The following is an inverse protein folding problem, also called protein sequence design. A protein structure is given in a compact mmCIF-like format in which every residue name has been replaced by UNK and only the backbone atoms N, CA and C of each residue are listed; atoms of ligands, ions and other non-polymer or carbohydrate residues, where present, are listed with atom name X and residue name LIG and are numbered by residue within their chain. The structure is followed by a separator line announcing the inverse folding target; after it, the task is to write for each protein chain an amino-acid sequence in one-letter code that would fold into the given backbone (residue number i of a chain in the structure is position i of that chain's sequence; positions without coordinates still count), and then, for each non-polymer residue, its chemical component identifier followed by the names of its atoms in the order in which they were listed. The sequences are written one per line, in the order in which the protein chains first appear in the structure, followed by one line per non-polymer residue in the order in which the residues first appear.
data_IF_421410581901
#
_entry.id   IF_421410581901
#
_cell.length_a   1.000
_cell.length_b   1.000
_cell.length_c   1.000
_cell.angle_alpha   90.00
_cell.angle_beta   90.00
_cell.angle_gamma   90.00
#
_symmetry.space_group_name_H-M   'P 1'
#
loop_
_entity.id
_entity.type
_entity.pdbx_description
1 polymer ?
#
# COMPACT_ATOMS: atom_id res chain seq x y z
N UNK A 1 -6.62 31.89 19.51
CA UNK A 1 -6.29 32.51 18.04
C UNK A 1 -5.34 31.08 17.54
N UNK A 2 -3.82 31.70 18.01
CA UNK A 2 -2.68 31.05 17.64
C UNK A 2 -2.83 29.05 17.91
N UNK A 3 -4.58 28.81 18.78
CA UNK A 3 -4.53 27.80 18.37
C UNK A 3 -4.69 27.17 17.25
N UNK A 4 -5.76 27.54 16.81
CA UNK A 4 -6.55 27.26 15.47
C UNK A 4 -5.22 27.19 14.47
N UNK A 5 -4.08 28.01 14.40
CA UNK A 5 -3.17 27.70 13.05
C UNK A 5 -2.31 26.91 13.53
N UNK A 6 -2.19 26.20 14.72
CA UNK A 6 -0.82 25.35 15.08
C UNK A 6 -2.05 24.42 14.54
N UNK A 7 -3.45 23.82 15.08
CA UNK A 7 -3.99 22.57 14.67
C UNK A 7 -4.02 22.54 13.03
N UNK A 8 -4.05 23.51 12.17
CA UNK A 8 -3.96 23.10 10.93
C UNK A 8 -2.69 22.92 10.49
N UNK A 9 -1.62 23.57 11.17
CA UNK A 9 -0.19 23.01 10.77
C UNK A 9 0.22 21.58 11.10
N UNK A 10 -0.54 21.06 12.11
CA UNK A 10 -0.54 19.62 13.08
C UNK A 10 -0.80 18.63 11.81
N UNK A 11 -2.96 19.29 11.22
CA UNK A 11 -3.13 18.23 10.38
C UNK A 11 -2.51 17.55 8.75
N UNK A 12 -1.40 18.90 8.49
CA UNK A 12 -0.86 18.79 7.50
C UNK A 12 0.39 17.96 7.99
N UNK A 13 1.36 18.17 8.92
CA UNK A 13 2.39 17.66 9.48
C UNK A 13 2.10 16.02 9.62
N UNK A 14 0.65 15.57 10.37
CA UNK A 14 0.22 14.53 11.01
C UNK A 14 0.04 13.35 9.25
N UNK A 15 -0.68 14.28 8.61
CA UNK A 15 -0.53 13.37 7.26
C UNK A 15 0.74 12.69 6.65
N UNK A 16 1.80 13.76 6.38
CA UNK A 16 2.77 13.51 6.18
C UNK A 16 3.67 12.19 7.16
N UNK A 17 3.56 12.46 8.36
CA UNK A 17 3.84 11.40 9.42
C UNK A 17 3.28 10.40 9.08
N UNK A 18 2.20 10.16 8.73
CA UNK A 18 1.62 9.11 8.47
C UNK A 18 1.92 8.00 7.01
N UNK A 19 1.84 9.03 5.90
CA UNK A 19 2.49 8.48 5.28
C UNK A 19 3.44 7.76 5.01
N UNK A 20 4.42 8.45 6.00
CA UNK A 20 5.84 8.09 6.03
C UNK A 20 5.83 6.58 6.95
N UNK A 21 4.98 6.29 8.11
CA UNK A 21 4.56 5.43 8.67
C UNK A 21 4.43 4.05 7.81
N UNK A 22 3.27 4.46 6.90
CA UNK A 22 2.57 3.24 5.67
C UNK A 22 4.13 2.48 5.00
N UNK A 23 4.58 3.57 4.47
CA UNK A 23 5.48 3.51 3.75
C UNK A 23 6.59 2.59 4.03
N UNK A 24 6.98 2.99 5.41
CA UNK A 24 8.04 2.10 6.13
C UNK A 24 7.33 0.06 6.43
N UNK A 25 6.48 0.48 6.68
CA UNK A 25 5.47 -1.09 6.30
C UNK A 25 5.48 -1.51 5.43
N UNK A 26 5.41 -1.14 4.42
CA UNK A 26 4.99 -1.45 3.29
C UNK A 26 6.27 -1.90 2.33
N UNK A 27 7.34 -1.22 2.99
CA UNK A 27 8.72 -1.61 2.51
C UNK A 27 9.54 -2.95 3.30
N UNK A 28 8.41 -3.46 4.45
CA UNK A 28 8.86 -4.99 4.85
C UNK A 28 8.77 -5.54 4.62
N UNK A 29 7.53 -5.53 3.40
CA UNK A 29 6.73 -6.47 2.71
C UNK A 29 7.74 -7.53 1.75
N UNK A 30 8.25 -8.86 1.73
CA UNK A 30 9.22 -9.62 1.55
C UNK A 30 8.54 -9.25 -0.33
N UNK A 31 10.02 -10.02 -0.84
CA UNK A 31 9.67 -10.20 -2.75
C UNK A 31 8.92 -11.38 -2.37
N UNK A 32 7.95 -11.56 -3.84
CA UNK A 32 7.03 -12.79 -3.62
C UNK A 32 5.97 -13.04 -2.97
N UNK A 33 6.12 -12.38 -1.63
CA UNK A 33 4.29 -12.01 -1.01
C UNK A 33 3.54 -10.47 -1.42
N UNK A 34 2.31 -10.35 -1.06
CA UNK A 34 1.31 -9.58 -0.68
C UNK A 34 1.29 -9.24 0.47
N UNK A 35 0.52 -8.14 0.20
CA UNK A 35 -0.11 -7.44 1.66
C UNK A 35 -1.86 -7.15 1.15
N UNK A 36 -2.45 -6.75 1.99
CA UNK A 36 -3.94 -6.45 1.97
C UNK A 36 -3.93 -4.62 2.37
N UNK A 37 -4.97 -3.56 1.68
CA UNK A 37 -4.80 -2.37 2.08
C UNK A 37 -5.08 -2.62 3.86
N UNK A 38 -5.66 -3.36 4.14
CA UNK A 38 -6.58 -3.66 5.59
C UNK A 38 -5.29 -3.91 6.23
N UNK A 39 -4.82 -5.16 6.12
CA UNK A 39 -3.23 -5.43 6.60
C UNK A 39 -2.54 -4.50 7.14
N UNK A 40 -1.95 -3.71 5.96
CA UNK A 40 -1.24 -2.64 6.32
C UNK A 40 -1.86 -1.24 7.27
N UNK A 41 -3.03 -1.15 6.97
CA UNK A 41 -3.80 -0.37 7.89
C UNK A 41 -4.06 -0.68 9.24
N UNK A 42 -4.08 -1.64 9.73
CA UNK A 42 -4.03 -2.48 10.63
C UNK A 42 -2.74 -1.94 11.37
N UNK A 43 -1.38 -2.66 10.85
CA UNK A 43 -0.39 -1.85 11.32
C UNK A 43 -0.05 -0.97 11.82
N UNK A 44 -0.17 0.25 10.66
CA UNK A 44 -0.02 1.51 10.71
C UNK A 44 -1.13 2.54 11.67
N UNK A 45 -2.20 1.16 11.85
CA UNK A 45 -2.93 2.38 13.03
C UNK A 45 -3.95 3.09 11.93
N UNK A 46 -4.28 2.56 10.80
CA UNK A 46 -5.17 3.59 9.92
C UNK A 46 -5.92 2.44 9.28
N UNK A 47 -6.71 2.86 8.27
CA UNK A 47 -8.11 2.18 8.06
C UNK A 47 -7.11 1.92 6.13
N UNK A 48 -7.32 1.07 5.73
CA UNK A 48 -7.66 0.74 4.77
C UNK A 48 -7.27 1.64 3.42
N UNK A 49 -8.14 3.10 3.22
CA UNK A 49 -8.49 3.95 2.22
C UNK A 49 -7.29 4.51 2.35
N UNK A 50 -6.99 5.64 3.73
CA UNK A 50 -5.65 6.37 4.03
C UNK A 50 -4.38 5.24 3.06
N UNK A 51 -4.42 4.13 3.83
CA UNK A 51 -3.19 3.23 2.87
C UNK A 51 -3.28 3.21 1.55
N UNK A 52 -3.91 3.28 0.69
CA UNK A 52 -4.17 3.34 -0.87
C UNK A 52 -3.95 4.84 -1.09
N UNK A 53 -5.21 5.88 -0.43
CA UNK A 53 -4.16 6.96 -0.94
C UNK A 53 -2.72 7.43 -0.55
N UNK A 54 -2.61 6.91 0.20
CA UNK A 54 -0.48 7.01 0.58
C UNK A 54 0.23 6.47 -0.11
N UNK A 55 -0.78 5.52 -1.03
CA UNK A 55 0.32 5.05 -2.07
C UNK A 55 0.04 5.72 -3.38
N UNK A 56 -0.93 6.02 -3.23
CA UNK A 56 -1.10 6.91 -4.86
C UNK A 56 -0.50 7.85 -5.08
N UNK A 57 0.18 8.76 -4.23
CA UNK A 57 1.43 10.29 -4.16
C UNK A 57 2.99 10.03 -3.81
N UNK A 58 2.63 8.61 -4.11
CA UNK A 58 4.45 7.88 -4.01
C UNK A 58 4.57 8.76 -5.29
N UNK A 59 6.34 9.12 -5.12
CA UNK A 59 7.17 10.18 -6.47
C UNK A 59 7.47 8.37 -7.04
N UNK A 60 7.84 8.96 -8.26
CA UNK A 60 8.32 7.79 -9.14
C UNK A 60 9.87 7.54 -8.95
N UNK A 61 10.33 6.40 -8.94
CA UNK A 61 11.61 6.49 -8.15
C UNK A 61 11.24 5.60 -7.10
N UNK A 62 10.39 6.13 -6.05
CA UNK A 62 10.63 5.82 -5.07
C UNK A 62 11.07 4.19 -4.64
N UNK A 63 11.97 3.86 -3.71
CA UNK A 63 12.05 1.97 -3.21
C UNK A 63 10.78 1.53 -2.46
N UNK A 64 9.68 1.96 -2.82
CA UNK A 64 8.78 1.59 -1.89
C UNK A 64 7.66 0.41 -2.67
N UNK A 65 7.54 -0.91 -2.19
CA UNK A 65 7.20 -1.59 -2.91
C UNK A 65 5.60 -1.66 -3.20
N UNK A 66 5.08 -0.40 -3.52
CA UNK A 66 3.50 -0.65 -3.46
C UNK A 66 3.06 -1.52 -4.27
N UNK A 67 3.51 -2.07 -4.97
CA UNK A 67 3.24 -3.14 -5.93
C UNK A 67 2.29 -4.47 -5.41
N UNK A 68 3.34 -4.13 -4.07
CA UNK A 68 2.78 -5.95 -3.35
C UNK A 68 1.41 -5.50 -2.09
N UNK A 69 0.98 -4.61 -2.59
CA UNK A 69 -0.22 -3.84 -1.44
C UNK A 69 -1.56 -4.26 -2.59
N UNK A 70 -2.33 -4.94 -2.11
CA UNK A 70 -3.18 -5.51 -3.14
C UNK A 70 -4.53 -5.72 -2.18
N UNK A 71 -5.98 -5.59 -2.62
CA UNK A 71 -7.34 -5.52 -1.89
C UNK A 71 -7.79 -7.03 -1.23
N UNK A 72 -8.90 -6.88 -0.43
CA UNK A 72 -8.98 -8.10 0.21
C UNK A 72 -9.16 -9.24 -0.27
N UNK A 73 -9.51 -8.93 -1.51
CA UNK A 73 -10.16 -10.01 -2.39
C UNK A 73 -9.35 -10.87 -3.39
N UNK A 74 -7.81 -10.15 -2.87
CA UNK A 74 -6.91 -10.67 -3.78
C UNK A 74 -6.07 -9.96 -5.03
N UNK A 75 -6.69 -8.51 -5.12
CA UNK A 75 -6.88 -8.45 -6.90
C UNK A 75 -6.63 -6.81 -6.59
N UNK A 76 -5.17 -6.76 -7.73
CA UNK A 76 -4.82 -5.22 -7.56
C UNK A 76 -5.79 -4.16 -8.21
N UNK A 77 -5.92 -3.15 -6.95
CA UNK A 77 -6.91 -2.50 -7.13
C UNK A 77 -6.51 -0.38 -7.36
N UNK A 78 -4.71 -0.29 -7.15
CA UNK A 78 -4.52 0.61 -7.34
C UNK A 78 -4.73 0.95 -8.69
N UNK A 79 -5.84 2.23 -8.41
CA UNK A 79 -6.36 2.86 -9.98
C UNK A 79 -5.49 4.20 -9.79
N UNK A 80 -5.15 4.77 -11.32
CA UNK A 80 -4.72 5.97 -11.76
C UNK A 80 -4.95 5.98 -12.80
N UNK A 81 -4.98 7.79 -13.23
CA UNK A 81 -5.55 8.44 -14.29
C UNK A 81 -5.41 7.38 -15.77
N UNK A 82 -4.39 7.00 -16.16
CA UNK A 82 -4.30 6.29 -17.45
C UNK A 82 -4.69 5.14 -17.44
N UNK A 83 -4.99 4.19 -15.90
CA UNK A 83 -6.01 3.20 -15.38
C UNK A 83 -4.68 1.87 -16.31
N UNK A 84 -3.02 2.15 -16.29
CA UNK A 84 -2.36 1.18 -16.46
C UNK A 84 -1.53 0.93 -15.25
N UNK A 85 -1.89 1.12 -14.19
CA UNK A 85 -1.21 0.89 -13.15
C UNK A 85 -1.61 -0.52 -12.37
N UNK A 86 -2.90 -0.86 -12.50
CA UNK A 86 -2.97 -2.32 -12.16
C UNK A 86 -2.33 -3.40 -13.24
N UNK A 87 -2.07 -3.35 -14.23
CA UNK A 87 -1.24 -3.66 -15.68
C UNK A 87 0.01 -4.07 -15.49
N UNK A 88 1.08 -2.97 -14.66
CA UNK A 88 1.76 -2.73 -14.21
C UNK A 88 2.20 -3.57 -13.03
N UNK A 89 0.81 -3.23 -11.97
CA UNK A 89 1.26 -3.98 -10.92
C UNK A 89 1.57 -5.61 -10.51
N UNK A 90 -0.06 -6.30 -11.69
CA UNK A 90 0.15 -7.21 -11.99
C UNK A 90 1.39 -8.20 -12.47
N UNK A 91 2.51 -7.70 -13.77
CA UNK A 91 3.32 -7.62 -14.71
C UNK A 91 4.13 -7.58 -13.31
N UNK A 92 4.71 -6.89 -12.38
CA UNK A 92 5.69 -6.90 -11.21
C UNK A 92 5.55 -8.00 -10.43
N UNK A 93 3.92 -8.03 -10.28
CA UNK A 93 3.78 -9.52 -9.13
C UNK A 93 4.72 -11.02 -10.01
N UNK A 94 3.80 -11.18 -10.69
CA UNK A 94 4.22 -12.06 -11.66
C UNK A 94 5.72 -12.52 -11.97
N UNK A 95 6.62 -11.35 -11.75
CA UNK A 95 8.25 -11.60 -11.96
C UNK A 95 8.54 -11.28 -10.73
N UNK A 96 7.97 -11.73 -9.44
CA UNK A 96 8.06 -12.27 -8.20
C UNK A 96 8.02 -13.76 -8.14
N UNK A 97 7.67 -14.01 -9.18
CA UNK A 97 6.53 -15.33 -8.49
C UNK A 97 5.55 -16.12 -8.41
N UNK A 98 4.51 -14.68 -8.11
CA UNK A 98 3.29 -14.72 -7.66
C UNK A 98 2.09 -15.33 -8.81
N UNK A 99 1.01 -16.09 -8.30
CA UNK A 99 0.58 -16.88 -9.78
C UNK A 99 -0.50 -16.28 -9.62
N UNK A 100 -1.21 -15.44 -10.49
CA UNK A 100 -2.51 -14.97 -10.41
C UNK A 100 -3.50 -16.03 -11.14
N UNK A 101 -4.41 -16.37 -10.83
CA UNK A 101 -5.84 -17.30 -11.06
C UNK A 101 -6.97 -16.54 -11.09
N UNK A 102 -7.78 -16.32 -12.44
CA UNK A 102 -8.74 -15.60 -12.66
C UNK A 102 -8.43 -14.34 -12.36
N UNK A 103 -7.55 -13.49 -12.47
CA UNK A 103 -6.86 -12.30 -11.93
C UNK A 103 -6.66 -12.02 -10.64
N UNK A 104 -6.61 -12.96 -9.31
CA UNK A 104 -6.88 -13.31 -8.25
C UNK A 104 -5.29 -13.60 -7.45
N UNK A 105 -5.19 -13.45 -6.42
CA UNK A 105 -4.11 -13.98 -5.73
C UNK A 105 -4.51 -14.74 -4.85
N UNK A 106 -4.13 -15.96 -4.55
CA UNK A 106 -4.18 -16.81 -3.41
C UNK A 106 -3.65 -16.05 -2.14
N UNK A 107 -4.42 -15.53 -0.90
CA UNK A 107 -3.91 -14.90 0.05
C UNK A 107 -3.52 -15.82 0.83
N UNK A 108 -4.10 -16.89 0.96
CA UNK A 108 -3.61 -18.27 2.19
C UNK A 108 -2.12 -18.66 1.28
N UNK A 109 -1.78 -18.52 -0.22
CA UNK A 109 -0.81 -18.49 0.25
C UNK A 109 0.88 -17.52 0.09
N UNK A 110 0.45 -16.60 -0.29
CA UNK A 110 1.16 -15.27 -0.56
C UNK A 110 0.76 -14.20 0.10
N UNK A 111 0.19 -14.37 1.35
CA UNK A 111 -0.11 -13.06 1.98
C UNK A 111 0.95 -13.31 3.11
N UNK A 112 1.84 -12.38 3.21
CA UNK A 112 2.75 -11.64 4.37
C UNK A 112 2.23 -11.87 5.54
N UNK A 113 2.57 -12.86 5.93
CA UNK A 113 2.62 -13.28 7.71
C UNK A 113 3.61 -11.81 8.66
N UNK A 114 3.18 -10.96 8.94
CA UNK A 114 3.98 -10.01 9.74
C UNK A 114 3.91 -10.17 11.35
N UNK A 115 4.90 -10.82 11.87
CA UNK A 115 4.92 -11.41 12.80
C UNK A 115 5.86 -10.19 13.89
N UNK A 116 5.40 -9.34 14.32
CA UNK A 116 6.52 -8.92 15.12
C UNK A 116 6.59 -8.77 16.19
#
# INVERSE_FOLDING_TARGET
MGVTRARMSSTKSEFLKMNKKIYRIVKKIPEGTVATYGQIGTIAGVGPRQVGQALKVLSPGSNCPWHRVINAQGRVSLRTTSGKAHLIQEELLEAEGIVFSNGKVDLEVYRWSHDH
#
